data_IF_412763581647
#
_entry.id   IF_412763581647
#
_cell.length_a   1.000
_cell.length_b   1.000
_cell.length_c   1.000
_cell.angle_alpha   90.00
_cell.angle_beta   90.00
_cell.angle_gamma   90.00
#
_symmetry.space_group_name_H-M   'P 1'
#
loop_
_entity.id
_entity.type
_entity.pdbx_description
1 polymer ?
#
# COMPACT_ATOMS: atom_id res chain seq x y z
N UNK A 1 -29.37 19.58 5.80
CA UNK A 1 -29.15 19.12 4.12
C UNK A 1 -27.71 19.21 3.69
N UNK A 2 -26.67 20.25 4.51
CA UNK A 2 -25.36 19.79 4.00
C UNK A 2 -24.91 18.51 4.37
N UNK A 3 -24.69 18.07 5.64
CA UNK A 3 -23.89 16.69 5.66
C UNK A 3 -24.30 15.49 4.63
N UNK A 4 -25.71 15.20 4.45
CA UNK A 4 -25.79 14.51 3.28
C UNK A 4 -25.26 14.70 1.96
N UNK A 5 -25.24 16.10 1.32
CA UNK A 5 -24.74 16.58 0.23
C UNK A 5 -22.79 15.97 0.37
N UNK A 6 -22.72 16.38 1.58
CA UNK A 6 -20.91 15.75 1.61
C UNK A 6 -20.49 14.77 1.38
N UNK A 7 -21.44 13.84 1.94
CA UNK A 7 -21.36 12.24 2.03
C UNK A 7 -21.27 11.92 0.54
N UNK A 8 -21.97 12.38 -0.03
CA UNK A 8 -22.30 11.85 -1.58
C UNK A 8 -21.71 12.29 -2.61
N UNK A 9 -20.80 13.68 -2.35
CA UNK A 9 -20.15 14.11 -2.76
C UNK A 9 -18.31 13.40 -2.44
N UNK A 10 -18.08 13.03 -1.10
CA UNK A 10 -17.22 11.78 -1.02
C UNK A 10 -16.94 11.05 -1.21
N UNK A 11 -18.61 9.92 -2.14
CA UNK A 11 -18.54 8.39 -2.28
C UNK A 11 -18.09 8.80 -3.99
N UNK A 12 -18.54 9.82 -4.57
CA UNK A 12 -18.46 10.20 -5.73
C UNK A 12 -16.94 10.53 -6.34
N UNK A 13 -16.01 11.50 -5.52
CA UNK A 13 -14.80 11.19 -5.28
C UNK A 13 -14.03 10.36 -5.01
N UNK A 14 -14.21 9.42 -4.19
CA UNK A 14 -13.47 7.92 -3.90
C UNK A 14 -13.48 7.06 -5.18
N UNK A 15 -14.75 6.94 -5.59
CA UNK A 15 -15.14 6.56 -7.29
C UNK A 15 -13.79 7.10 -8.18
N UNK A 16 -14.05 8.12 -8.16
CA UNK A 16 -13.24 8.61 -9.30
C UNK A 16 -12.08 8.44 -9.26
N UNK A 17 -11.14 8.55 -7.85
CA UNK A 17 -9.69 8.00 -7.14
C UNK A 17 -9.35 6.31 -7.55
N UNK A 18 -10.07 5.59 -7.56
CA UNK A 18 -10.72 4.63 -7.65
C UNK A 18 -9.96 4.26 -9.22
N UNK A 19 -10.82 4.66 -9.94
CA UNK A 19 -11.05 4.57 -11.31
C UNK A 19 -9.62 5.20 -12.11
N UNK A 20 -9.07 6.34 -11.32
CA UNK A 20 -8.03 6.84 -11.90
C UNK A 20 -6.80 6.42 -11.54
N UNK A 21 -6.67 5.27 -10.38
CA UNK A 21 -5.67 4.76 -10.03
C UNK A 21 -5.58 3.36 -10.55
N UNK A 22 -6.64 3.29 -11.24
CA UNK A 22 -7.14 1.78 -11.80
C UNK A 22 -7.13 0.29 -10.85
N UNK A 23 -7.75 1.06 -9.64
CA UNK A 23 -7.87 0.23 -8.05
C UNK A 23 -8.88 -1.29 -8.75
N UNK A 24 -7.98 -2.62 -8.41
CA UNK A 24 -9.06 -3.85 -8.38
C UNK A 24 -9.43 -4.59 -7.52
N UNK A 25 -10.76 -4.42 -7.57
CA UNK A 25 -11.37 -5.47 -6.30
C UNK A 25 -10.75 -6.48 -6.36
N UNK A 26 -10.73 -7.00 -5.39
CA UNK A 26 -10.14 -8.56 -5.39
C UNK A 26 -11.44 -9.38 -4.63
N UNK A 27 -11.91 -10.28 -5.62
CA UNK A 27 -12.91 -10.81 -5.17
C UNK A 27 -12.85 -12.01 -4.45
N UNK A 28 -12.10 -12.84 -4.78
CA UNK A 28 -11.39 -13.64 -3.69
C UNK A 28 -10.67 -13.12 -2.63
N UNK A 29 -12.16 -13.12 -1.44
CA UNK A 29 -12.10 -12.57 -0.22
C UNK A 29 -11.00 -13.21 0.83
N UNK A 30 -9.46 -12.82 0.66
CA UNK A 30 -8.46 -13.53 1.58
C UNK A 30 -7.05 -13.99 1.16
N UNK A 31 -7.16 -14.28 -0.48
CA UNK A 31 -5.96 -14.89 -0.51
C UNK A 31 -4.44 -14.04 -0.46
N UNK A 32 -4.76 -12.48 -0.76
CA UNK A 32 -3.64 -11.40 -0.72
C UNK A 32 -3.45 -10.95 1.12
N UNK A 33 -4.88 -11.28 1.77
CA UNK A 33 -4.80 -10.86 3.35
C UNK A 33 -4.36 -11.98 4.20
N UNK A 34 -4.27 -13.18 3.46
CA UNK A 34 -4.21 -14.67 3.99
C UNK A 34 -2.27 -14.38 4.36
N UNK A 35 -1.96 -14.85 5.94
CA UNK A 35 -0.85 -14.39 6.31
C UNK A 35 -0.24 -15.87 6.83
N UNK A 36 0.79 -17.03 5.31
CA UNK A 36 1.22 -17.94 5.83
C UNK A 36 2.60 -17.39 6.66
N UNK A 37 2.73 -17.30 7.91
CA UNK A 37 3.96 -16.95 8.40
C UNK A 37 4.75 -18.53 8.12
N UNK A 38 4.91 -19.62 7.65
CA UNK A 38 5.87 -20.67 7.44
C UNK A 38 6.23 -20.18 6.44
N UNK A 39 5.40 -20.04 5.29
CA UNK A 39 5.64 -19.50 3.94
C UNK A 39 6.36 -17.97 4.36
N UNK A 40 6.44 -17.17 4.68
CA UNK A 40 7.43 -15.92 4.90
C UNK A 40 8.72 -16.58 5.62
N UNK A 41 8.46 -17.13 6.82
CA UNK A 41 10.07 -17.74 7.36
C UNK A 41 10.86 -18.16 6.25
N UNK A 42 10.29 -19.14 5.87
CA UNK A 42 11.20 -19.59 4.76
C UNK A 42 11.91 -19.16 3.44
N UNK A 43 10.98 -17.93 3.00
CA UNK A 43 11.58 -16.95 1.85
C UNK A 43 12.74 -15.90 3.13
N UNK A 44 12.24 -15.50 3.62
CA UNK A 44 13.25 -14.95 4.83
C UNK A 44 14.53 -15.78 5.31
N UNK A 45 14.20 -16.57 5.25
CA UNK A 45 15.54 -18.04 5.73
C UNK A 45 16.55 -17.78 4.01
N UNK A 46 16.02 -17.95 2.87
CA UNK A 46 16.41 -18.04 1.85
C UNK A 46 16.70 -17.32 0.66
N UNK A 47 16.29 -16.23 1.30
CA UNK A 47 16.93 -14.47 0.73
C UNK A 47 16.96 -14.63 -1.03
N UNK A 48 16.40 -15.07 -1.57
CA UNK A 48 16.62 -15.14 -3.46
C UNK A 48 17.18 -14.10 -3.81
N UNK A 49 16.51 -12.70 -2.96
CA UNK A 49 16.73 -11.57 -3.44
C UNK A 49 18.51 -11.21 -3.41
N UNK A 50 19.16 -12.07 -2.54
CA UNK A 50 20.56 -11.78 -2.34
C UNK A 50 21.32 -12.89 -3.89
N UNK A 51 20.82 -13.78 -4.23
CA UNK A 51 21.22 -14.24 -5.57
C UNK A 51 20.99 -13.80 -6.81
N UNK A 52 19.68 -12.72 -7.09
CA UNK A 52 19.37 -12.34 -8.22
C UNK A 52 18.81 -10.29 -7.76
N UNK A 53 19.49 -9.98 -8.64
CA UNK A 53 19.41 -8.50 -7.66
C UNK A 53 18.04 -8.33 -8.23
N UNK A 54 17.66 -8.48 -9.35
CA UNK A 54 16.36 -8.24 -10.16
C UNK A 54 15.26 -9.00 -9.63
N UNK A 55 15.21 -10.01 -8.24
CA UNK A 55 14.15 -10.99 -8.23
C UNK A 55 12.59 -10.23 -7.88
N UNK A 56 12.88 -9.51 -7.49
CA UNK A 56 10.90 -8.46 -7.04
C UNK A 56 10.99 -8.02 -8.74
N UNK A 57 9.81 -8.35 -9.41
CA UNK A 57 9.49 -7.93 -10.50
C UNK A 57 8.05 -6.69 -10.01
N UNK A 58 7.47 -7.09 -8.98
CA UNK A 58 6.13 -6.10 -9.25
C UNK A 58 5.83 -5.77 -7.43
N UNK A 59 5.18 -4.54 -7.47
CA UNK A 59 5.12 -4.44 -5.84
C UNK A 59 3.16 -4.26 -6.08
N UNK A 60 2.80 -4.44 -5.05
CA UNK A 60 1.35 -4.35 -5.34
C UNK A 60 0.47 -4.01 -4.21
N UNK A 61 0.12 -2.70 -4.03
CA UNK A 61 -0.35 -1.45 -2.84
C UNK A 61 -1.52 -1.72 -2.32
N UNK A 62 -2.02 -1.79 -1.39
CA UNK A 62 -3.32 -1.41 -1.07
C UNK A 62 -4.03 -0.46 -1.18
N UNK A 63 -5.12 -0.44 -1.19
CA UNK A 63 -5.50 0.97 -1.62
C UNK A 63 -5.71 2.36 -0.51
N UNK A 64 -5.68 1.47 0.58
CA UNK A 64 -5.38 1.57 2.12
C UNK A 64 -4.49 2.61 2.38
N UNK A 65 -3.12 1.42 2.45
CA UNK A 65 -1.46 1.96 2.28
C UNK A 65 -1.34 2.97 1.40
N UNK A 66 -1.70 3.17 0.16
CA UNK A 66 -1.95 4.14 -1.01
C UNK A 66 -2.29 5.93 -0.62
N UNK A 67 -3.70 5.64 0.03
CA UNK A 67 -4.13 6.68 0.43
C UNK A 67 -3.49 7.63 1.81
N UNK A 68 -3.03 6.74 2.67
CA UNK A 68 -2.40 7.15 4.05
C UNK A 68 -0.88 7.74 3.28
N UNK A 69 -0.26 7.23 2.10
CA UNK A 69 0.80 7.82 1.85
C UNK A 69 0.71 8.93 1.27
N UNK A 70 -0.53 9.22 0.14
CA UNK A 70 -0.58 10.35 0.02
C UNK A 70 -1.13 11.39 0.71
N UNK A 71 -1.88 11.02 1.72
CA UNK A 71 -2.27 12.05 3.09
C UNK A 71 -1.28 12.94 3.57
N UNK A 72 0.07 11.72 3.74
CA UNK A 72 1.11 11.96 4.68
C UNK A 72 2.18 13.46 3.83
N UNK A 73 2.55 12.59 2.54
CA UNK A 73 3.03 13.60 1.55
C UNK A 73 2.31 14.86 1.43
N UNK A 74 1.19 14.54 0.84
CA UNK A 74 0.17 16.21 0.78
C UNK A 74 0.39 16.78 2.22
N UNK A 75 0.47 16.36 3.83
CA UNK A 75 0.32 17.47 4.69
C UNK A 75 1.74 17.64 5.14
N UNK A 76 3.11 16.90 4.28
CA UNK A 76 4.16 17.78 4.03
C UNK A 76 4.55 18.93 3.70
N UNK A 77 3.77 19.09 2.67
CA UNK A 77 3.54 20.44 1.70
C UNK A 77 5.18 20.30 0.92
N UNK A 78 6.17 21.35 1.05
CA UNK A 78 7.27 21.14 0.34
C UNK A 78 8.52 20.38 0.95
N UNK A 79 8.62 20.05 1.96
CA UNK A 79 9.51 19.66 2.78
C UNK A 79 9.12 17.71 2.16
N UNK A 80 10.11 17.08 1.90
CA UNK A 80 10.61 15.53 1.99
C UNK A 80 9.91 14.80 3.36
N UNK A 81 9.27 14.08 3.48
CA UNK A 81 8.28 13.31 4.05
C UNK A 81 9.17 12.38 4.30
N UNK A 82 8.88 11.30 5.55
CA UNK A 82 9.15 9.74 5.79
C UNK A 82 8.43 8.94 6.24
N UNK A 83 8.16 7.87 5.90
CA UNK A 83 6.95 6.80 6.12
C UNK A 83 7.81 5.11 6.37
N UNK A 84 6.79 4.57 7.20
CA UNK A 84 7.25 3.11 6.78
C UNK A 84 6.18 2.50 6.17
N UNK A 85 6.55 0.97 5.27
CA UNK A 85 5.47 0.11 4.53
C UNK A 85 5.55 -1.06 5.43
N UNK A 86 4.03 -1.82 5.48
CA UNK A 86 4.13 -2.86 6.53
C UNK A 86 3.84 -3.76 5.08
N UNK A 87 3.65 -5.14 5.01
CA UNK A 87 3.76 -5.76 3.99
C UNK A 87 4.12 -6.99 4.12
N UNK A 88 4.17 -7.86 2.91
CA UNK A 88 4.71 -9.10 2.69
C UNK A 88 5.24 -9.84 1.67
N UNK A 89 5.87 -10.65 1.20
CA UNK A 89 6.86 -11.07 0.18
C UNK A 89 5.89 -12.24 -0.58
N UNK A 90 5.05 -12.30 -1.52
CA UNK A 90 4.98 -13.43 -2.53
C UNK A 90 5.44 -13.79 -3.68
N UNK A 91 6.24 -14.60 -3.52
CA UNK A 91 7.17 -14.62 -4.76
C UNK A 91 7.88 -13.57 -4.91
N UNK A 92 8.16 -13.46 -6.31
CA UNK A 92 8.38 -12.00 -6.68
C UNK A 92 7.78 -10.86 -6.75
N UNK A 93 6.69 -10.91 -5.83
CA UNK A 93 6.18 -9.66 -5.48
C UNK A 93 6.30 -9.24 -4.01
N UNK A 94 6.42 -7.84 -4.09
CA UNK A 94 6.30 -7.26 -3.21
C UNK A 94 4.99 -6.68 -2.74
N UNK A 95 4.42 -6.71 -1.47
CA UNK A 95 2.90 -6.48 -1.32
C UNK A 95 2.99 -5.69 0.13
N UNK A 96 2.89 -3.97 -0.15
CA UNK A 96 2.53 -3.33 0.34
C UNK A 96 0.78 -3.46 1.27
N UNK A 97 0.55 -3.68 2.06
CA UNK A 97 -0.52 -4.03 3.07
C UNK A 97 -0.92 -2.38 3.96
N UNK A 98 -0.01 -2.48 4.61
CA UNK A 98 -0.67 -0.64 5.62
C UNK A 98 0.85 -0.02 5.08
N UNK A 99 0.56 1.61 5.72
CA UNK A 99 1.63 2.12 5.85
C UNK A 99 1.71 2.99 7.18
N UNK A 100 2.67 3.80 7.67
CA UNK A 100 2.28 4.71 8.70
C UNK A 100 3.57 5.83 9.00
N UNK A 101 3.31 6.94 9.16
CA UNK A 101 4.33 8.21 8.81
C UNK A 101 5.81 8.06 10.27
N UNK A 102 6.97 8.59 9.93
CA UNK A 102 7.47 8.77 10.73
C UNK A 102 7.83 10.28 10.83
N UNK A 103 8.05 10.42 12.24
CA UNK A 103 8.13 11.44 13.53
C UNK A 103 9.56 12.28 12.42
N UNK A 104 9.61 12.70 11.17
CA UNK A 104 10.42 13.46 10.69
C UNK A 104 10.27 14.05 9.58
N UNK A 105 10.89 15.25 9.43
CA UNK A 105 10.75 16.58 8.45
C UNK A 105 11.81 16.74 7.38
N UNK A 106 12.10 16.88 6.25
CA UNK A 106 13.06 17.25 5.53
C UNK A 106 14.40 16.55 5.17
N UNK A 107 13.93 15.40 4.43
CA UNK A 107 14.73 14.09 4.36
C UNK A 107 15.50 14.20 2.75
#
# INVERSE_FOLDING_TARGET
LSYFQMANSAKENLIQFEKANNIQEITAADEIYAYDASFQQSILQTRPWLQNPNYFKRCKISALALLKLVMHARSGGTLEVMGMLLGKIDGENMIVMDSFALPVEGT
#
